data_IF_289760860996
#
_entry.id   IF_289760860996
#
_cell.length_a   1.000
_cell.length_b   1.000
_cell.length_c   1.000
_cell.angle_alpha   90.00
_cell.angle_beta   90.00
_cell.angle_gamma   90.00
#
_symmetry.space_group_name_H-M   'P 1'
#
loop_
_entity.id
_entity.type
_entity.pdbx_description
1 polymer ?
#
# COMPACT_ATOMS: atom_id res chain seq x y z
N UNK A 1 -2.42 0.77 18.71
CA UNK A 1 -2.52 1.61 18.09
C UNK A 1 -3.59 1.96 16.64
N UNK A 2 -4.20 3.33 16.15
CA UNK A 2 -5.15 3.21 15.49
C UNK A 2 -5.13 2.47 14.03
N UNK A 3 -6.29 2.00 13.73
CA UNK A 3 -6.30 1.23 12.68
C UNK A 3 -6.10 2.37 11.17
N UNK A 4 -5.88 1.76 10.54
CA UNK A 4 -5.10 2.45 9.35
C UNK A 4 -5.74 1.71 7.98
N UNK A 5 -6.48 2.34 7.71
CA UNK A 5 -7.39 1.75 5.92
C UNK A 5 -6.37 2.03 4.51
N UNK A 6 -5.92 1.08 4.00
CA UNK A 6 -4.63 1.07 2.38
C UNK A 6 -6.02 0.74 1.74
N UNK A 7 -6.14 2.46 1.21
CA UNK A 7 -6.79 2.72 0.05
C UNK A 7 -5.63 2.48 -1.06
N UNK A 8 -6.12 1.67 -2.64
CA UNK A 8 -5.23 2.08 -3.54
C UNK A 8 -6.23 2.52 -5.08
N UNK A 9 -5.40 2.53 -6.08
CA UNK A 9 -6.12 2.96 -7.47
C UNK A 9 -5.01 2.04 -8.20
N UNK A 10 -5.38 0.92 -9.22
CA UNK A 10 -4.77 0.59 -9.92
C UNK A 10 -4.62 0.85 -11.46
N UNK A 11 -3.93 1.75 -11.72
CA UNK A 11 -4.16 2.12 -13.24
C UNK A 11 -3.92 0.88 -14.23
N UNK A 12 -3.72 -0.19 -14.08
CA UNK A 12 -3.24 -0.67 -15.07
C UNK A 12 -4.79 -1.54 -15.25
N UNK A 13 -5.31 -1.86 -14.42
CA UNK A 13 -7.03 -2.25 -14.67
C UNK A 13 -7.93 -1.22 -14.35
N UNK A 14 -7.70 -0.28 -13.67
CA UNK A 14 -8.21 1.49 -14.05
C UNK A 14 -9.69 0.69 -12.63
N UNK A 15 -9.36 0.32 -11.75
CA UNK A 15 -10.07 0.24 -10.47
C UNK A 15 -9.41 0.47 -9.32
N UNK A 16 -10.12 1.37 -8.19
CA UNK A 16 -10.16 1.66 -7.65
C UNK A 16 -10.54 0.85 -6.62
N UNK A 17 -9.93 0.85 -4.59
CA UNK A 17 -10.41 0.03 -3.68
C UNK A 17 -9.61 0.40 -2.35
N UNK A 18 -10.64 -0.34 -1.19
CA UNK A 18 -10.04 -0.32 -0.10
C UNK A 18 -9.42 -1.71 0.48
N UNK A 19 -8.39 -1.82 0.81
CA UNK A 19 -7.54 -3.17 1.20
C UNK A 19 -8.41 -2.97 2.93
N UNK A 20 -8.29 -4.34 3.28
CA UNK A 20 -8.63 -4.36 5.01
C UNK A 20 -8.31 -3.17 5.64
N UNK A 21 -8.68 -3.02 6.68
CA UNK A 21 -8.41 -2.37 7.52
C UNK A 21 -6.76 -2.80 8.50
N UNK A 22 -6.07 -2.37 8.13
CA UNK A 22 -4.68 -2.42 8.80
C UNK A 22 -3.92 -2.03 10.03
N UNK A 23 -3.81 -2.85 11.12
CA UNK A 23 -3.96 -2.84 13.00
C UNK A 23 -2.19 -3.08 13.17
N UNK A 24 -2.08 -1.36 12.99
CA UNK A 24 -0.20 -1.71 13.64
C UNK A 24 0.06 -1.97 14.90
N UNK A 25 1.11 -3.46 14.44
CA UNK A 25 1.44 -3.58 15.76
C UNK A 25 2.55 -3.14 16.77
N UNK A 26 2.77 -2.00 16.07
CA UNK A 26 4.08 -1.30 17.24
C UNK A 26 5.15 -1.26 16.68
N UNK A 27 5.80 -2.27 15.48
CA UNK A 27 7.01 -2.46 15.28
C UNK A 27 6.93 -1.53 13.97
N UNK A 28 7.73 -0.87 13.74
CA UNK A 28 7.46 0.40 12.35
C UNK A 28 8.34 -0.33 11.65
N UNK A 29 9.23 -0.97 11.84
CA UNK A 29 9.87 -1.71 10.58
C UNK A 29 8.88 -2.34 9.78
N UNK A 30 8.45 -3.54 10.46
CA UNK A 30 7.52 -4.87 10.30
C UNK A 30 6.27 -4.01 9.43
N UNK A 31 5.55 -3.29 10.30
CA UNK A 31 4.23 -2.70 9.82
C UNK A 31 4.65 -1.69 8.36
N UNK A 32 5.51 -1.05 8.17
CA UNK A 32 5.73 -0.41 7.09
C UNK A 32 6.13 -1.73 5.87
N UNK A 33 7.28 -2.20 6.24
CA UNK A 33 6.88 -3.90 5.39
C UNK A 33 5.77 -4.66 4.54
N UNK A 34 4.76 -4.73 5.56
CA UNK A 34 3.43 -4.78 5.27
C UNK A 34 3.00 -4.07 4.41
N UNK A 35 2.69 -3.13 4.77
CA UNK A 35 2.26 -1.83 4.03
C UNK A 35 2.33 -1.71 2.66
N UNK A 36 4.36 -1.56 2.92
CA UNK A 36 4.80 -1.77 1.10
C UNK A 36 4.27 -2.59 -0.02
N UNK A 37 4.39 -4.20 0.87
CA UNK A 37 4.20 -5.38 0.04
C UNK A 37 2.79 -5.44 -0.44
N UNK A 38 1.72 -4.89 0.23
CA UNK A 38 0.11 -4.40 0.01
C UNK A 38 0.05 -3.52 -1.44
N UNK A 39 0.85 -2.26 -1.31
CA UNK A 39 1.20 -1.77 -2.39
C UNK A 39 1.50 -2.12 -3.77
N UNK A 40 2.90 -3.03 -3.37
CA UNK A 40 3.49 -3.63 -4.35
C UNK A 40 2.39 -4.14 -5.42
N UNK A 41 1.52 -4.99 -5.28
CA UNK A 41 0.08 -5.64 -5.75
C UNK A 41 -0.12 -4.64 -7.03
N UNK A 42 0.01 -3.25 -6.82
CA UNK A 42 -1.16 -2.09 -7.71
C UNK A 42 -0.27 -1.81 -8.56
N UNK A 43 -0.66 -1.13 -9.57
CA UNK A 43 0.06 -0.68 -10.82
C UNK A 43 -0.36 1.37 -10.58
N UNK A 44 0.92 1.90 -10.20
CA UNK A 44 0.93 3.19 -9.79
C UNK A 44 0.73 4.09 -11.53
N UNK A 45 0.08 5.09 -11.07
CA UNK A 45 -0.25 6.67 -13.02
C UNK A 45 1.42 6.37 -12.61
N UNK A 46 2.36 6.67 -12.13
CA UNK A 46 3.61 6.75 -12.32
C UNK A 46 4.21 6.29 -11.80
N UNK A 47 4.88 4.76 -12.35
CA UNK A 47 5.81 4.04 -11.66
C UNK A 47 6.84 4.64 -11.04
N UNK A 48 7.57 5.18 -12.13
CA UNK A 48 9.00 5.83 -11.68
C UNK A 48 9.01 6.89 -10.98
N UNK A 49 7.75 7.30 -10.44
CA UNK A 49 8.17 7.87 -9.17
C UNK A 49 8.02 7.81 -8.12
N UNK A 50 7.41 6.19 -8.06
CA UNK A 50 7.49 5.40 -6.59
C UNK A 50 8.50 5.30 -5.80
N UNK A 51 8.56 5.42 -4.58
CA UNK A 51 9.19 4.96 -3.67
C UNK A 51 9.60 3.31 -3.36
N UNK A 52 8.98 2.36 -3.83
CA UNK A 52 8.79 1.36 -4.25
C UNK A 52 9.54 0.38 -5.97
N UNK A 53 9.95 1.08 -6.39
CA UNK A 53 10.70 0.55 -7.33
C UNK A 53 12.16 0.39 -6.92
N UNK A 54 12.57 0.61 -5.66
CA UNK A 54 13.71 0.20 -5.25
C UNK A 54 13.68 -1.27 -4.95
#
# INVERSE_FOLDING_TARGET
GVPISLGYLDYGTKTAGFGDVFHPTGNYQKDLHEIQTFYRQFRAKYPEKSSLNT
#
